data_IF_377862183302
#
_entry.id   IF_377862183302
#
_cell.length_a   1.000
_cell.length_b   1.000
_cell.length_c   1.000
_cell.angle_alpha   90.00
_cell.angle_beta   90.00
_cell.angle_gamma   90.00
#
_symmetry.space_group_name_H-M   'P 1'
#
loop_
_entity.id
_entity.type
_entity.pdbx_description
1 polymer ?
#
# COMPACT_ATOMS: atom_id res chain seq x y z
N UNK A 1 18.82 4.49 -22.19
CA UNK A 1 17.89 3.17 -21.58
C UNK A 1 18.78 1.87 -21.94
N UNK A 2 18.57 1.19 -20.73
CA UNK A 2 19.85 0.05 -21.03
C UNK A 2 19.18 -1.27 -21.88
N UNK A 3 17.99 -1.03 -22.67
CA UNK A 3 17.17 -2.60 -22.58
C UNK A 3 16.17 -2.86 -21.44
N UNK A 4 16.54 -2.67 -20.52
CA UNK A 4 15.75 -3.22 -19.47
C UNK A 4 14.31 -2.31 -18.93
N UNK A 5 13.33 -2.72 -18.79
CA UNK A 5 12.16 -2.12 -17.97
C UNK A 5 11.83 -2.29 -16.79
N UNK A 6 11.26 -1.27 -16.11
CA UNK A 6 10.91 -1.08 -14.80
C UNK A 6 9.49 -0.62 -14.63
N UNK A 7 8.92 -1.50 -13.87
CA UNK A 7 7.89 -1.60 -13.13
C UNK A 7 7.09 -1.26 -11.75
N UNK A 8 6.56 -0.10 -11.87
CA UNK A 8 6.48 0.60 -10.49
C UNK A 8 5.00 -0.42 -9.75
N UNK A 9 5.16 -0.55 -8.43
CA UNK A 9 4.63 -1.33 -7.68
C UNK A 9 3.93 -0.21 -6.09
N UNK A 10 2.31 0.14 -6.41
CA UNK A 10 2.09 0.93 -5.55
C UNK A 10 2.00 0.49 -3.82
N UNK A 11 2.42 1.14 -2.73
CA UNK A 11 2.24 0.72 -1.71
C UNK A 11 0.79 0.48 -1.11
N UNK A 12 0.57 -0.83 -0.55
CA UNK A 12 -0.25 -1.11 -0.08
C UNK A 12 -1.45 -0.81 1.07
N UNK A 13 -2.47 -1.13 1.31
CA UNK A 13 -3.08 -0.52 2.64
C UNK A 13 -2.82 -1.10 3.92
N UNK A 14 -2.98 0.05 5.31
CA UNK A 14 -1.75 -0.50 5.88
C UNK A 14 -2.37 0.31 7.47
N UNK A 15 -4.00 0.06 7.04
CA UNK A 15 -4.77 1.03 8.21
C UNK A 15 -4.51 -0.27 9.54
N UNK A 16 -4.98 0.55 10.55
CA UNK A 16 -4.97 0.02 12.17
C UNK A 16 -3.42 -1.55 12.21
N UNK A 17 -2.33 -1.27 11.39
CA UNK A 17 -0.98 -1.80 11.45
C UNK A 17 -0.29 -1.87 13.11
N UNK A 18 -0.42 -3.16 13.46
CA UNK A 18 -0.29 -4.11 14.72
C UNK A 18 -1.27 -3.79 15.50
N UNK A 19 -2.36 -2.91 15.38
CA UNK A 19 -3.08 -2.61 16.57
C UNK A 19 -3.14 -3.97 17.50
N UNK A 20 -3.59 -3.96 18.53
CA UNK A 20 -3.34 -5.07 19.16
C UNK A 20 -2.36 -5.74 19.56
N UNK A 21 -1.34 -5.77 18.78
CA UNK A 21 0.46 -6.13 19.11
C UNK A 21 1.52 -5.14 19.62
N UNK A 22 2.14 -6.25 20.37
CA UNK A 22 3.32 -5.24 20.86
C UNK A 22 3.94 -3.90 20.43
N UNK A 23 3.80 -3.87 19.46
CA UNK A 23 4.44 -2.51 18.18
C UNK A 23 2.54 -1.31 17.88
N UNK A 24 2.10 -2.06 18.40
CA UNK A 24 0.88 -0.87 18.10
C UNK A 24 1.25 0.68 18.03
N UNK A 25 0.41 1.41 17.35
CA UNK A 25 0.52 3.18 17.08
C UNK A 25 1.82 3.26 15.59
N UNK A 26 2.08 1.73 14.77
CA UNK A 26 2.45 2.58 13.83
C UNK A 26 1.83 3.00 12.79
N UNK A 27 0.04 2.70 12.57
CA UNK A 27 -0.39 3.43 11.57
C UNK A 27 -0.86 5.26 12.29
N UNK A 28 -0.83 6.14 11.80
CA UNK A 28 -1.31 7.40 11.84
C UNK A 28 -1.62 7.90 10.34
N UNK A 29 -3.52 8.79 10.97
CA UNK A 29 -3.92 9.49 9.56
C UNK A 29 -2.78 10.33 8.37
N UNK A 30 -1.78 10.67 9.62
CA UNK A 30 -0.67 11.58 8.83
C UNK A 30 0.20 10.56 7.63
N UNK A 31 0.45 9.51 8.47
CA UNK A 31 1.35 8.33 7.10
C UNK A 31 0.41 7.73 6.51
N UNK A 32 -0.87 7.67 6.11
CA UNK A 32 -1.88 7.35 5.47
C UNK A 32 -1.93 8.46 4.32
N UNK A 33 -1.78 9.82 4.62
CA UNK A 33 -1.74 11.21 3.48
C UNK A 33 -0.67 10.94 2.73
N UNK A 34 0.74 10.29 3.33
CA UNK A 34 1.67 10.43 3.06
C UNK A 34 1.66 8.88 1.89
N UNK A 35 1.40 7.98 2.89
CA UNK A 35 0.84 6.58 1.73
C UNK A 35 0.45 7.17 0.32
N UNK A 36 -0.84 7.60 0.87
CA UNK A 36 -1.82 8.23 -0.59
C UNK A 36 -0.98 8.83 -1.34
N UNK A 37 0.09 10.30 -1.13
CA UNK A 37 1.14 10.98 -2.25
C UNK A 37 1.74 10.20 -3.24
N UNK A 38 2.51 9.11 -2.25
CA UNK A 38 3.67 8.19 -2.83
C UNK A 38 2.81 7.36 -3.76
N UNK A 39 1.31 6.62 -3.88
CA UNK A 39 1.15 6.11 -4.52
C UNK A 39 0.44 6.71 -5.97
N UNK A 40 -0.36 8.16 -5.58
CA UNK A 40 -0.33 8.74 -6.42
C UNK A 40 1.33 9.45 -7.62
N UNK A 41 2.49 9.42 -6.97
CA UNK A 41 3.66 9.96 -7.40
C UNK A 41 4.03 8.62 -8.34
N UNK A 42 3.88 7.22 -8.00
CA UNK A 42 3.99 5.68 -8.44
C UNK A 42 3.32 5.82 -9.91
N UNK A 43 1.79 6.22 -9.74
CA UNK A 43 0.69 5.97 -10.77
C UNK A 43 0.87 7.25 -12.16
N UNK A 44 1.42 8.20 -11.75
CA UNK A 44 1.40 9.49 -12.50
C UNK A 44 2.79 10.32 -12.67
N UNK A 45 3.71 9.93 -12.13
CA UNK A 45 5.00 10.24 -11.64
C UNK A 45 5.51 10.17 -13.27
N UNK A 46 5.26 8.71 -14.20
CA UNK A 46 6.52 8.80 -15.61
C UNK A 46 7.68 8.38 -15.27
N UNK A 47 8.13 7.63 -13.95
CA UNK A 47 9.31 7.11 -13.56
C UNK A 47 9.59 5.47 -13.98
N UNK A 48 8.15 4.87 -14.48
CA UNK A 48 7.77 3.71 -14.88
C UNK A 48 7.48 3.51 -15.88
N UNK A 49 8.00 2.13 -16.73
CA UNK A 49 7.26 1.68 -17.76
C UNK A 49 6.26 1.46 -17.64
N UNK A 50 5.59 0.94 -16.47
CA UNK A 50 4.09 0.33 -16.16
C UNK A 50 3.96 0.40 -14.43
N UNK A 51 3.13 0.35 -14.49
CA UNK A 51 2.35 0.37 -12.96
C UNK A 51 1.60 -0.95 -12.71
N UNK A 52 2.03 -1.60 -11.70
CA UNK A 52 0.88 -2.50 -10.65
C UNK A 52 0.62 -1.78 -9.48
N UNK A 53 -1.15 -1.78 -9.75
CA UNK A 53 -1.76 -1.01 -8.71
C UNK A 53 -2.11 -1.95 -7.24
N UNK A 54 -1.52 -2.06 -6.59
CA UNK A 54 -1.22 -3.31 -5.53
C UNK A 54 -1.76 -3.02 -4.31
N UNK A 55 -2.28 -1.64 -4.30
CA UNK A 55 -3.17 -0.55 -3.38
C UNK A 55 -4.55 -0.72 -3.73
N UNK A 56 -5.12 -0.83 -5.04
CA UNK A 56 -6.89 -1.34 -5.22
C UNK A 56 -6.72 -2.53 -5.40
N UNK A 57 -5.99 -3.71 -5.82
CA UNK A 57 -5.98 -4.84 -5.57
C UNK A 57 -5.84 -5.82 -4.01
N UNK A 58 -5.25 -5.08 -3.32
CA UNK A 58 -5.26 -5.72 -2.26
C UNK A 58 -6.34 -4.87 -0.70
N UNK A 59 -7.07 -3.88 -1.61
CA UNK A 59 -7.79 -3.17 -0.50
C UNK A 59 -8.88 -3.96 -0.28
N UNK A 60 -9.43 -4.43 0.71
CA UNK A 60 -10.63 -4.76 1.08
C UNK A 60 -12.32 -3.89 0.65
N UNK A 61 -13.11 -4.27 -0.38
CA UNK A 61 -13.87 -3.56 -0.42
C UNK A 61 -15.07 -3.43 0.68
N UNK A 62 -15.36 -3.52 1.30
CA UNK A 62 -16.44 -3.98 2.69
C UNK A 62 -15.15 -2.39 3.54
N UNK A 63 -14.28 -2.48 3.62
CA UNK A 63 -13.18 -1.75 4.65
C UNK A 63 -12.03 -1.31 3.95
N UNK A 64 -12.68 -0.05 2.90
CA UNK A 64 -11.15 0.97 2.55
C UNK A 64 -10.39 1.51 3.55
N UNK A 65 -8.70 1.13 3.16
CA UNK A 65 -7.68 1.78 3.63
C UNK A 65 -7.52 0.31 4.14
N UNK A 66 -8.13 -1.32 4.44
CA UNK A 66 -7.42 -2.07 4.91
C UNK A 66 -7.02 -3.26 3.72
N UNK A 67 -5.92 -4.25 4.11
CA UNK A 67 -5.50 -5.34 3.29
C UNK A 67 -6.94 -5.95 3.53
N UNK A 68 -7.09 -7.00 2.55
CA UNK A 68 -8.41 -8.14 2.70
C UNK A 68 -7.69 -8.83 3.37
N UNK A 69 -9.03 -9.71 4.39
CA UNK A 69 -8.33 -10.31 5.06
C UNK A 69 -7.73 -11.90 3.99
N UNK A 70 -8.03 -12.16 3.11
CA UNK A 70 -7.72 -13.61 2.31
C UNK A 70 -6.21 -13.02 2.45
N UNK A 71 -5.63 -12.02 2.23
CA UNK A 71 -4.10 -11.38 2.34
C UNK A 71 -3.77 -10.43 3.27
N UNK A 72 -3.94 -11.06 4.55
CA UNK A 72 -3.56 -10.07 5.90
C UNK A 72 -3.00 -11.47 6.78
N UNK A 73 -1.84 -11.50 6.64
CA UNK A 73 -1.18 -11.99 7.96
C UNK A 73 -1.56 -12.10 9.34
N UNK A 74 -2.09 -11.35 9.94
CA UNK A 74 -2.62 -10.45 11.27
C UNK A 74 -2.29 -9.31 11.37
N UNK A 75 -1.54 -8.55 10.78
CA UNK A 75 -0.61 -7.34 11.15
C UNK A 75 -0.96 -6.27 11.27
N UNK A 76 -2.18 -6.42 9.64
CA UNK A 76 -2.77 -5.07 8.72
C UNK A 76 -1.39 -4.52 8.23
N UNK A 77 -0.38 -5.29 7.85
CA UNK A 77 0.71 -4.63 6.74
C UNK A 77 0.86 -5.50 5.74
N UNK A 78 1.75 -6.89 5.99
CA UNK A 78 2.19 -7.54 5.52
C UNK A 78 1.12 -8.80 4.79
N UNK A 79 1.02 -8.97 3.44
CA UNK A 79 0.18 -9.90 3.06
C UNK A 79 0.53 -11.21 2.97
#
# INVERSE_FOLDING_TARGET
AHGIRIIGATLTPFADTFKGLPTEGYYTPEKEKIRVAVNEWIRTGGGFDGVIDFDKVMEDPAKPGYLRDDYDCGDNLHP
#
